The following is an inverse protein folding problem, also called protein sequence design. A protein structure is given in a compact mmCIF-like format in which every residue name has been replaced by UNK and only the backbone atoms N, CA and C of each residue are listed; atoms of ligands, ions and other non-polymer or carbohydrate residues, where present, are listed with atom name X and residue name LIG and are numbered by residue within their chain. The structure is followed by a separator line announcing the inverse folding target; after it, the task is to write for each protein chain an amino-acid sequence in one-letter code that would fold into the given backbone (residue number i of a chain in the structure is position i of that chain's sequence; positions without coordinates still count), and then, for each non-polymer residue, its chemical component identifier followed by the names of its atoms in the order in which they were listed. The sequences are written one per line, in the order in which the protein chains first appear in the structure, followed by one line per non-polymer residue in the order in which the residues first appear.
data_IF_231787871882
#
_entry.id   IF_231787871882
#
_cell.length_a   1.000
_cell.length_b   1.000
_cell.length_c   1.000
_cell.angle_alpha   90.00
_cell.angle_beta   90.00
_cell.angle_gamma   90.00
#
_symmetry.space_group_name_H-M   'P 1'
#
loop_
_entity.id
_entity.type
_entity.pdbx_description
1 polymer ?
#
# COMPACT_ATOMS: atom_id res chain seq x y z
N UNK A 1 -6.52 0.30 -30.34
CA UNK A 1 -8.04 -0.20 -29.99
C UNK A 1 -8.41 -1.19 -28.92
N UNK A 2 -8.87 -0.83 -27.63
CA UNK A 2 -8.84 -1.31 -26.38
C UNK A 2 -10.06 -2.23 -26.44
N UNK A 3 -11.00 -3.07 -26.94
CA UNK A 3 -12.21 -3.54 -27.16
C UNK A 3 -12.97 -3.93 -25.88
N UNK A 4 -12.00 -4.00 -24.50
CA UNK A 4 -12.52 -4.25 -23.16
C UNK A 4 -12.63 -2.76 -22.18
N UNK A 5 -13.89 -2.77 -21.96
CA UNK A 5 -13.62 -1.46 -20.68
C UNK A 5 -12.61 -2.11 -19.36
N UNK A 6 -12.43 -0.63 -18.31
CA UNK A 6 -10.86 -0.83 -17.82
C UNK A 6 -12.15 -1.81 -16.51
N UNK A 7 -11.05 -2.71 -15.93
CA UNK A 7 -11.76 -3.71 -15.24
C UNK A 7 -11.97 -4.81 -15.35
N UNK A 8 -12.71 -5.41 -16.55
CA UNK A 8 -12.94 -6.44 -16.86
C UNK A 8 -11.54 -7.42 -17.02
N UNK A 9 -11.89 -8.55 -15.93
CA UNK A 9 -11.00 -9.81 -15.91
C UNK A 9 -11.60 -10.75 -16.37
N UNK A 10 -11.11 -10.52 -17.68
CA UNK A 10 -11.30 -11.96 -18.84
C UNK A 10 -11.55 -13.64 -17.98
N UNK A 11 -12.59 -14.10 -18.23
CA UNK A 11 -12.46 -15.66 -17.46
C UNK A 11 -11.01 -15.94 -18.10
N UNK A 12 -10.77 -17.15 -17.48
CA UNK A 12 -9.24 -17.79 -17.95
C UNK A 12 -9.39 -18.48 -19.38
N UNK A 13 -8.60 -18.46 -20.30
CA UNK A 13 -8.89 -18.70 -21.46
C UNK A 13 -7.52 -18.83 -21.98
N UNK A 14 -7.63 -19.54 -23.49
CA UNK A 14 -6.02 -19.77 -24.42
C UNK A 14 -5.53 -18.73 -24.58
N UNK A 15 -4.38 -18.38 -25.09
CA UNK A 15 -4.09 -17.31 -25.72
C UNK A 15 -3.82 -17.51 -27.36
N UNK A 16 -4.48 -17.03 -27.90
CA UNK A 16 -4.41 -17.19 -29.61
C UNK A 16 -3.40 -17.66 -30.22
N UNK A 17 -2.08 -17.01 -29.97
CA UNK A 17 -0.59 -17.49 -30.33
C UNK A 17 0.00 -18.69 -29.79
N UNK A 18 0.15 -18.81 -28.10
CA UNK A 18 1.18 -19.64 -27.80
C UNK A 18 0.18 -20.75 -27.49
N UNK A 19 -1.55 -20.84 -27.54
CA UNK A 19 -2.79 -22.10 -27.18
C UNK A 19 -2.25 -22.00 -25.06
N UNK A 20 -1.38 -21.10 -24.86
CA UNK A 20 -0.89 -21.64 -23.45
C UNK A 20 -2.00 -20.74 -22.74
N UNK A 21 -2.37 -21.62 -21.64
CA UNK A 21 -4.02 -20.95 -20.47
C UNK A 21 -3.46 -20.72 -19.76
N UNK A 22 -4.56 -19.35 -19.21
CA UNK A 22 -4.18 -19.00 -17.77
C UNK A 22 -5.18 -17.52 -17.76
N UNK A 23 -4.36 -16.51 -16.85
CA UNK A 23 -5.16 -15.28 -16.59
C UNK A 23 -4.48 -13.90 -17.23
N UNK A 24 -4.97 -13.29 -17.96
CA UNK A 24 -4.17 -12.63 -18.83
C UNK A 24 -5.24 -11.05 -19.49
N UNK A 25 -4.83 -9.62 -19.29
CA UNK A 25 -5.74 -8.96 -20.17
C UNK A 25 -5.40 -8.63 -20.88
N UNK A 26 -6.29 -8.90 -22.69
CA UNK A 26 -6.16 -9.12 -23.93
C UNK A 26 -5.94 -10.04 -24.64
N UNK A 27 -5.89 -10.05 -26.15
CA UNK A 27 -6.07 -11.05 -27.25
C UNK A 27 -4.92 -12.02 -26.61
N UNK A 28 -3.57 -12.05 -26.63
CA UNK A 28 -2.50 -12.27 -26.43
C UNK A 28 -1.75 -12.25 -24.71
N UNK A 29 -1.26 -13.33 -24.12
CA UNK A 29 -0.83 -13.40 -23.16
C UNK A 29 0.46 -12.26 -23.44
N UNK A 30 1.11 -11.43 -22.15
CA UNK A 30 2.04 -10.54 -22.50
C UNK A 30 3.03 -11.05 -23.11
N UNK A 31 3.40 -12.18 -23.21
CA UNK A 31 4.84 -12.98 -23.16
C UNK A 31 4.87 -12.96 -25.20
N UNK A 32 3.91 -13.42 -25.63
CA UNK A 32 2.83 -13.34 -27.17
C UNK A 32 3.06 -11.86 -26.99
N UNK A 33 2.87 -10.94 -26.64
CA UNK A 33 2.39 -9.45 -27.22
C UNK A 33 3.88 -8.95 -27.32
N UNK A 34 4.87 -8.85 -26.15
CA UNK A 34 6.36 -9.04 -26.09
C UNK A 34 7.24 -9.43 -27.60
N UNK A 35 6.74 -10.78 -27.80
CA UNK A 35 7.06 -11.43 -29.00
C UNK A 35 6.73 -10.65 -30.25
N UNK A 36 5.68 -10.38 -30.40
CA UNK A 36 5.12 -9.74 -31.51
C UNK A 36 5.24 -8.34 -31.73
N UNK A 37 5.95 -7.66 -30.61
CA UNK A 37 5.99 -6.62 -30.79
C UNK A 37 7.83 -6.48 -31.80
N UNK A 38 8.15 -7.25 -31.47
CA UNK A 38 9.53 -7.17 -32.37
C UNK A 38 9.66 -8.11 -33.39
N UNK A 39 8.80 -8.90 -33.56
CA UNK A 39 9.23 -9.79 -34.68
C UNK A 39 8.20 -9.65 -36.32
N UNK A 40 8.03 -9.75 -37.02
CA UNK A 40 7.40 -9.63 -38.04
C UNK A 40 6.20 -10.75 -38.35
N UNK A 41 5.20 -10.94 -38.56
CA UNK A 41 3.95 -12.00 -38.80
C UNK A 41 4.79 -12.46 -40.15
N UNK A 42 4.80 -13.97 -40.43
CA UNK A 42 4.62 -14.48 -41.49
C UNK A 42 4.57 -16.19 -41.27
N UNK A 43 4.39 -17.09 -41.83
CA UNK A 43 4.15 -18.57 -41.77
C UNK A 43 4.94 -19.10 -40.74
N UNK A 44 5.05 -19.96 -39.79
CA UNK A 44 6.07 -20.25 -39.41
C UNK A 44 6.40 -21.60 -40.01
N UNK A 45 7.81 -22.13 -40.13
CA UNK A 45 8.48 -23.33 -41.19
C UNK A 45 8.14 -24.58 -39.81
N UNK A 46 7.82 -24.42 -38.54
CA UNK A 46 7.61 -25.76 -37.80
C UNK A 46 6.03 -26.11 -37.73
N UNK A 47 5.06 -25.08 -37.57
CA UNK A 47 3.92 -25.52 -37.36
C UNK A 47 2.79 -24.91 -38.55
N UNK A 48 3.32 -24.48 -39.64
CA UNK A 48 2.78 -23.71 -40.60
C UNK A 48 1.63 -22.27 -40.50
N UNK A 49 1.25 -22.10 -38.91
CA UNK A 49 0.56 -20.84 -38.44
C UNK A 49 0.96 -19.52 -38.55
N UNK A 50 0.45 -18.87 -39.08
CA UNK A 50 0.92 -17.37 -38.97
C UNK A 50 1.06 -16.56 -37.61
N UNK A 51 2.31 -16.69 -37.70
CA UNK A 51 2.76 -16.01 -36.23
C UNK A 51 3.77 -14.70 -36.29
N UNK A 52 4.35 -14.27 -35.29
CA UNK A 52 4.94 -13.77 -35.44
C UNK A 52 6.64 -14.45 -35.65
N UNK A 53 7.50 -14.41 -36.30
CA UNK A 53 8.93 -15.27 -36.35
C UNK A 53 10.00 -14.80 -36.16
N UNK A 54 10.48 -15.61 -34.97
CA UNK A 54 12.16 -15.29 -35.33
C UNK A 54 13.33 -16.45 -35.45
N UNK A 55 13.95 -15.99 -36.21
CA UNK A 55 14.59 -17.27 -37.19
C UNK A 55 14.02 -18.29 -37.79
N UNK A 56 12.46 -17.69 -38.51
CA UNK A 56 11.57 -18.49 -39.21
C UNK A 56 10.64 -19.35 -38.51
N UNK A 57 10.79 -19.55 -37.07
CA UNK A 57 9.94 -19.66 -36.05
C UNK A 57 9.08 -19.20 -35.13
N UNK A 58 7.70 -19.66 -35.02
CA UNK A 58 6.76 -19.12 -33.55
C UNK A 58 7.44 -19.46 -32.92
N UNK A 59 6.56 -18.40 -31.56
CA UNK A 59 7.62 -18.29 -30.09
C UNK A 59 6.92 -20.03 -29.68
N UNK A 60 5.87 -20.54 -30.04
CA UNK A 60 5.31 -21.86 -29.50
C UNK A 60 6.45 -23.29 -29.98
N UNK A 61 6.72 -22.68 -30.97
CA UNK A 61 7.71 -23.81 -31.52
C UNK A 61 8.97 -23.75 -30.79
N UNK A 62 9.25 -22.55 -30.68
CA UNK A 62 10.76 -22.00 -29.68
C UNK A 62 10.30 -22.85 -28.39
N UNK A 63 8.96 -22.75 -27.84
CA UNK A 63 8.71 -23.17 -26.26
C UNK A 63 9.08 -24.61 -26.59
N UNK A 64 8.37 -25.28 -27.38
CA UNK A 64 8.59 -27.12 -27.60
C UNK A 64 10.20 -27.43 -27.68
N UNK A 65 10.53 -26.88 -28.65
CA UNK A 65 12.31 -27.08 -28.92
C UNK A 65 13.05 -26.98 -27.34
N UNK A 66 12.57 -25.83 -26.66
CA UNK A 66 13.61 -25.74 -25.46
C UNK A 66 12.94 -26.48 -24.35
N UNK A 67 11.69 -27.25 -24.47
CA UNK A 67 11.04 -28.05 -23.85
C UNK A 67 11.77 -29.62 -24.08
N UNK A 68 11.78 -29.78 -25.12
CA UNK A 68 12.49 -31.04 -25.54
C UNK A 68 14.28 -31.00 -25.12
N UNK A 69 14.41 -29.79 -25.45
CA UNK A 69 15.99 -29.83 -25.31
C UNK A 69 16.59 -30.11 -23.91
N UNK A 70 15.35 -29.06 -23.20
CA UNK A 70 15.96 -29.90 -21.44
C UNK A 70 15.21 -31.32 -20.86
N UNK A 71 14.09 -31.81 -21.81
CA UNK A 71 13.94 -33.24 -21.81
C UNK A 71 15.39 -34.19 -21.88
N UNK A 72 16.55 -34.06 -22.36
CA UNK A 72 17.39 -34.71 -23.02
C UNK A 72 18.60 -34.42 -22.18
N UNK A 73 18.42 -33.05 -22.03
CA UNK A 73 20.00 -32.59 -21.51
C UNK A 73 19.53 -32.25 -20.06
N UNK A 74 18.64 -32.72 -19.29
CA UNK A 74 18.40 -32.34 -17.84
C UNK A 74 18.63 -30.45 -17.53
N UNK A 75 19.41 -30.04 -18.00
CA UNK A 75 19.71 -28.45 -17.87
C UNK A 75 19.18 -28.00 -18.65
N UNK A 76 19.43 -26.01 -18.59
CA UNK A 76 19.20 -25.50 -19.59
C UNK A 76 19.93 -25.43 -20.47
N UNK A 77 19.08 -25.59 -21.98
CA UNK A 77 19.66 -25.81 -23.16
C UNK A 77 19.79 -24.47 -23.93
N UNK A 78 20.98 -24.12 -24.20
CA UNK A 78 21.72 -22.81 -24.59
C UNK A 78 21.10 -22.87 -26.09
N UNK A 79 20.82 -21.18 -27.10
CA UNK A 79 20.49 -20.73 -27.91
C UNK A 79 20.98 -21.73 -29.38
N UNK A 80 21.92 -22.31 -29.08
CA UNK A 80 22.38 -22.93 -30.39
C UNK A 80 21.46 -24.49 -30.48
N UNK A 81 21.57 -25.59 -29.20
CA UNK A 81 20.96 -26.18 -28.83
C UNK A 81 19.48 -26.32 -28.86
N UNK A 82 18.98 -25.12 -28.86
CA UNK A 82 17.57 -24.69 -29.25
C UNK A 82 17.24 -24.68 -30.88
N UNK A 83 18.23 -23.94 -31.89
CA UNK A 83 17.62 -23.98 -32.65
C UNK A 83 17.95 -25.08 -33.32
N UNK A 84 18.85 -26.13 -33.25
CA UNK A 84 19.36 -27.66 -33.97
C UNK A 84 17.77 -28.36 -33.66
N UNK A 85 17.25 -28.29 -33.03
CA UNK A 85 15.85 -28.81 -32.55
C UNK A 85 14.44 -28.29 -32.71
N UNK A 86 15.05 -27.08 -33.28
CA UNK A 86 13.41 -26.75 -34.21
C UNK A 86 12.68 -27.32 -35.59
N UNK A 87 13.61 -27.48 -36.33
CA UNK A 87 13.14 -28.58 -37.39
C UNK A 87 12.95 -29.93 -36.96
N UNK A 88 12.80 -30.15 -35.70
CA UNK A 88 12.73 -31.33 -34.76
C UNK A 88 11.25 -31.41 -34.45
N UNK A 89 10.30 -30.22 -34.14
CA UNK A 89 9.21 -29.85 -33.92
C UNK A 89 8.20 -30.39 -34.46
N UNK A 90 7.51 -31.41 -34.13
CA UNK A 90 6.58 -32.01 -34.50
C UNK A 90 4.67 -31.82 -34.11
N UNK A 91 4.87 -32.00 -32.50
CA UNK A 91 3.95 -31.62 -31.36
C UNK A 91 3.70 -30.33 -30.92
N UNK A 92 3.14 -30.41 -29.87
CA UNK A 92 3.18 -28.99 -29.08
C UNK A 92 2.51 -29.43 -27.25
N UNK A 93 3.59 -29.26 -27.01
CA UNK A 93 3.14 -29.79 -25.55
C UNK A 93 2.45 -28.17 -24.66
N UNK A 94 0.82 -28.73 -24.51
CA UNK A 94 0.21 -27.84 -24.25
C UNK A 94 1.00 -27.50 -22.77
N UNK A 95 0.94 -25.67 -22.61
CA UNK A 95 1.46 -25.57 -20.48
C UNK A 95 0.87 -24.25 -20.25
N UNK A 96 1.06 -23.57 -19.06
CA UNK A 96 0.03 -23.00 -18.54
C UNK A 96 0.70 -21.90 -18.34
N UNK A 97 0.42 -20.29 -18.81
CA UNK A 97 1.19 -18.88 -18.66
C UNK A 97 1.81 -19.03 -17.65
N UNK A 98 2.99 -18.88 -17.83
CA UNK A 98 4.44 -18.44 -16.71
C UNK A 98 5.12 -19.62 -16.73
N UNK A 99 4.53 -20.87 -16.85
CA UNK A 99 5.53 -22.34 -16.75
C UNK A 99 6.82 -22.42 -17.66
N UNK A 100 6.56 -21.07 -19.09
CA UNK A 100 8.39 -21.52 -19.40
C UNK A 100 8.78 -19.91 -19.30
N UNK A 101 8.32 -18.87 -18.48
CA UNK A 101 9.28 -17.70 -17.93
C UNK A 101 10.31 -18.18 -17.29
N UNK A 102 11.49 -19.02 -17.79
CA UNK A 102 12.65 -18.99 -17.43
C UNK A 102 14.04 -18.81 -18.12
N UNK A 103 13.85 -17.38 -18.52
CA UNK A 103 15.12 -17.26 -19.30
C UNK A 103 16.54 -17.32 -18.48
N UNK A 104 17.39 -18.29 -18.87
CA UNK A 104 18.95 -18.03 -18.24
C UNK A 104 18.61 -17.88 -16.46
N UNK A 105 18.45 -19.17 -15.79
CA UNK A 105 18.79 -18.87 -14.60
C UNK A 105 19.53 -19.92 -14.18
N UNK A 106 20.87 -20.18 -14.81
CA UNK A 106 22.06 -21.00 -14.56
C UNK A 106 21.99 -21.03 -12.82
N UNK A 107 21.68 -21.91 -12.18
CA UNK A 107 21.99 -21.77 -10.52
C UNK A 107 23.69 -21.28 -10.52
N UNK A 108 23.71 -19.74 -10.60
CA UNK A 108 25.12 -18.93 -10.09
C UNK A 108 25.34 -19.82 -8.79
N UNK A 109 26.53 -20.16 -8.71
CA UNK A 109 27.17 -20.61 -7.52
C UNK A 109 26.83 -19.73 -5.85
N UNK A 110 25.94 -19.82 -5.45
CA UNK A 110 25.61 -18.62 -4.16
C UNK A 110 27.03 -18.17 -4.09
N UNK A 111 26.69 -16.54 -4.30
CA UNK A 111 28.05 -16.00 -4.23
C UNK A 111 27.93 -15.26 -2.50
N UNK A 112 29.09 -16.04 -2.16
CA UNK A 112 29.58 -16.25 -0.95
C UNK A 112 29.59 -14.58 -0.72
N UNK A 113 28.57 -13.49 0.17
CA UNK A 113 28.96 -12.26 0.18
C UNK A 113 29.90 -11.47 -1.36
N UNK A 114 28.05 -10.88 -1.68
CA UNK A 114 28.71 -10.05 -3.07
C UNK A 114 27.38 -9.79 -3.44
N UNK A 115 27.25 -8.34 -2.91
CA UNK A 115 25.88 -7.06 -3.33
C UNK A 115 25.79 -6.71 -4.75
N UNK A 116 25.20 -7.78 -5.24
CA UNK A 116 25.30 -7.54 -7.23
C UNK A 116 24.05 -5.86 -7.23
N UNK A 117 24.92 -4.89 -6.74
CA UNK A 117 24.52 -3.81 -7.17
C UNK A 117 23.80 -3.91 -8.92
N UNK A 118 22.66 -4.01 -9.42
CA UNK A 118 22.54 -3.49 -10.68
C UNK A 118 23.04 -2.36 -10.66
N UNK A 119 23.85 -2.10 -11.60
CA UNK A 119 24.27 -0.56 -12.06
C UNK A 119 23.41 0.67 -11.41
N UNK A 120 23.92 1.28 -10.29
CA UNK A 120 23.65 2.49 -9.90
C UNK A 120 23.33 3.59 -10.99
N UNK A 121 22.10 3.61 -12.01
CA UNK A 121 22.09 4.66 -12.48
C UNK A 121 22.97 5.92 -12.04
N UNK A 122 23.77 6.72 -12.22
CA UNK A 122 24.42 7.78 -11.65
C UNK A 122 23.67 8.56 -11.20
N UNK A 123 24.25 9.20 -9.77
CA UNK A 123 22.85 10.02 -8.78
C UNK A 123 22.66 11.30 -9.27
N UNK A 124 21.90 11.65 -9.63
CA UNK A 124 21.08 12.51 -10.17
C UNK A 124 22.19 13.75 -9.94
N UNK A 125 22.71 14.78 -10.92
CA UNK A 125 23.59 15.98 -10.52
C UNK A 125 22.76 16.36 -9.63
N UNK A 126 24.30 16.85 -8.63
CA UNK A 126 23.75 18.21 -7.61
C UNK A 126 22.88 19.68 -8.41
N UNK A 127 21.43 19.68 -7.87
CA UNK A 127 21.11 20.53 -7.96
C UNK A 127 20.66 20.97 -6.98
N UNK A 128 20.16 22.74 -7.29
CA UNK A 128 19.50 23.78 -5.81
C UNK A 128 18.64 23.84 -6.10
N UNK A 129 17.98 24.49 -5.30
CA UNK A 129 16.61 25.90 -5.99
C UNK A 129 17.28 26.57 -6.82
N UNK A 130 15.99 26.46 -7.66
CA UNK A 130 16.32 27.51 -9.52
C UNK A 130 16.24 29.03 -8.85
N UNK A 131 17.23 30.34 -9.80
CA UNK A 131 16.77 31.15 -9.30
C UNK A 131 16.17 31.86 -10.21
N UNK A 132 14.82 32.52 -9.48
CA UNK A 132 14.05 33.31 -10.07
C UNK A 132 14.15 33.99 -11.67
N UNK A 133 15.44 34.54 -11.41
CA UNK A 133 15.30 35.52 -12.37
C UNK A 133 14.54 36.90 -12.02
N UNK A 134 14.42 38.08 -13.31
CA UNK A 134 13.31 38.76 -13.25
C UNK A 134 12.28 38.26 -13.65
N UNK A 135 11.27 37.04 -13.11
CA UNK A 135 10.36 36.95 -13.74
C UNK A 135 9.07 37.95 -12.51
N UNK A 136 7.52 38.02 -13.53
CA UNK A 136 6.33 38.09 -13.05
C UNK A 136 5.94 37.41 -11.90
N UNK A 137 5.54 37.31 -10.91
CA UNK A 137 5.16 36.74 -9.78
C UNK A 137 3.27 36.41 -10.11
N UNK A 138 2.80 35.27 -9.86
CA UNK A 138 1.20 35.33 -9.97
C UNK A 138 0.94 36.17 -9.53
N UNK A 139 -0.31 37.04 -10.33
CA UNK A 139 -0.65 38.41 -9.29
C UNK A 139 -2.07 38.14 -8.14
N UNK A 140 -2.40 36.73 -8.18
CA UNK A 140 -3.64 36.31 -7.07
C UNK A 140 -3.29 35.19 -6.36
N UNK A 141 -3.41 34.72 -5.16
CA UNK A 141 -3.48 33.54 -4.32
C UNK A 141 -3.84 32.69 -5.20
N UNK A 142 -3.51 31.51 -5.76
CA UNK A 142 -3.42 30.85 -6.45
C UNK A 142 -4.39 30.06 -6.32
N UNK A 143 -5.24 30.02 -7.96
CA UNK A 143 -6.73 29.07 -7.76
C UNK A 143 -6.04 27.75 -7.67
N UNK A 144 -6.53 26.63 -6.82
CA UNK A 144 -6.65 25.20 -7.10
C UNK A 144 -6.01 24.68 -8.30
N UNK A 145 -5.18 23.92 -8.34
CA UNK A 145 -4.40 23.68 -9.48
C UNK A 145 -5.39 22.12 -10.17
N UNK A 146 -6.29 22.03 -11.17
CA UNK A 146 -7.29 20.99 -11.16
C UNK A 146 -5.92 19.60 -12.20
N UNK A 147 -5.43 19.09 -11.35
CA UNK A 147 -4.54 17.89 -11.88
C UNK A 147 -5.49 17.05 -12.33
N UNK A 148 -7.00 16.57 -12.57
CA UNK A 148 -7.57 15.73 -13.28
C UNK A 148 -7.71 15.85 -14.79
N UNK A 149 -7.16 17.18 -15.29
CA UNK A 149 -7.03 17.54 -16.54
C UNK A 149 -5.33 17.36 -17.12
N UNK A 150 -4.64 16.98 -16.43
CA UNK A 150 -3.08 16.49 -16.85
C UNK A 150 -3.19 15.47 -17.38
N UNK A 151 -2.77 15.64 -18.41
CA UNK A 151 -2.54 13.84 -19.81
C UNK A 151 -0.80 13.66 -19.08
N UNK A 152 -0.22 12.88 -18.61
CA UNK A 152 1.21 12.23 -18.17
C UNK A 152 2.00 12.53 -19.67
N UNK A 153 1.78 12.42 -20.59
CA UNK A 153 2.19 12.79 -21.51
C UNK A 153 3.10 14.23 -21.84
N UNK A 154 2.31 15.02 -21.13
CA UNK A 154 2.49 16.77 -21.20
C UNK A 154 3.34 16.92 -19.93
N UNK A 155 3.88 15.85 -19.46
CA UNK A 155 4.79 16.28 -18.16
C UNK A 155 6.40 16.79 -18.14
N UNK A 156 6.52 17.89 -17.95
CA UNK A 156 7.61 18.79 -18.01
C UNK A 156 8.69 17.96 -17.40
N UNK A 157 9.64 17.15 -18.12
CA UNK A 157 10.65 16.34 -18.09
C UNK A 157 11.94 17.13 -17.41
N UNK A 158 12.13 18.65 -18.45
CA UNK A 158 13.06 19.55 -18.40
C UNK A 158 13.19 20.64 -17.31
N UNK A 159 12.59 21.20 -16.39
CA UNK A 159 11.81 21.73 -15.43
C UNK A 159 12.76 21.68 -14.44
N UNK A 160 13.77 22.78 -14.17
CA UNK A 160 14.80 22.99 -13.04
C UNK A 160 14.15 22.39 -11.87
N UNK A 161 12.63 22.91 -11.88
CA UNK A 161 12.49 22.37 -10.01
C UNK A 161 12.13 21.10 -9.96
N UNK A 162 12.29 20.11 -11.38
CA UNK A 162 11.95 18.50 -11.14
C UNK A 162 13.30 18.19 -10.81
N UNK A 163 14.74 18.62 -11.54
CA UNK A 163 16.26 18.74 -11.48
C UNK A 163 16.26 18.41 -10.23
N UNK A 164 15.85 19.75 -9.59
CA UNK A 164 16.26 19.89 -7.87
C UNK A 164 14.98 19.03 -7.26
N UNK A 165 13.85 18.60 -7.26
CA UNK A 165 12.99 17.66 -6.51
C UNK A 165 13.90 16.21 -6.89
N UNK A 166 14.42 15.96 -7.33
CA UNK A 166 14.71 14.54 -8.04
C UNK A 166 16.06 14.70 -7.24
N UNK A 167 16.79 15.37 -7.12
CA UNK A 167 18.62 15.61 -6.26
C UNK A 167 17.98 15.50 -4.91
N UNK A 168 17.05 16.23 -4.46
CA UNK A 168 16.78 15.80 -3.05
C UNK A 168 15.66 14.45 -2.45
N UNK A 169 14.57 14.25 -3.27
CA UNK A 169 14.31 12.66 -3.29
C UNK A 169 15.62 11.78 -3.48
N UNK A 170 16.52 11.92 -4.12
CA UNK A 170 17.76 10.83 -4.07
C UNK A 170 18.23 11.20 -2.80
N UNK A 171 18.74 12.55 -2.45
CA UNK A 171 19.09 12.44 -0.68
C UNK A 171 18.47 11.85 0.48
N UNK A 172 16.93 12.06 0.39
CA UNK A 172 15.96 11.85 1.09
C UNK A 172 16.25 9.78 1.05
N UNK A 173 15.88 9.60 -0.47
CA UNK A 173 15.72 8.52 -0.35
C UNK A 173 16.99 7.29 0.12
N UNK A 174 18.73 7.90 0.10
CA UNK A 174 19.89 7.75 0.63
C UNK A 174 19.54 7.61 2.04
N UNK A 175 19.90 9.02 2.96
CA UNK A 175 19.26 8.80 4.43
C UNK A 175 18.09 8.23 5.33
N UNK A 176 17.19 7.56 4.04
CA UNK A 176 15.68 7.36 4.96
C UNK A 176 15.69 5.43 4.52
N UNK A 177 16.43 4.92 3.31
CA UNK A 177 16.85 3.60 2.69
C UNK A 177 15.54 3.16 1.95
N UNK A 178 15.27 4.53 1.26
CA UNK A 178 13.75 3.82 0.36
C UNK A 178 14.61 2.98 -0.69
N UNK A 179 13.36 1.73 -0.74
CA UNK A 179 14.13 0.73 -2.12
C UNK A 179 14.22 1.47 -2.97
N UNK A 180 14.23 0.84 -4.36
CA UNK A 180 14.48 1.54 -5.72
C UNK A 180 12.88 1.67 -6.34
N UNK A 181 11.77 0.45 -6.28
CA UNK A 181 10.44 0.71 -6.40
C UNK A 181 9.78 2.21 -5.77
N UNK A 182 10.17 2.23 -4.31
CA UNK A 182 10.03 3.78 -4.22
C UNK A 182 10.00 4.82 -4.65
N UNK A 183 11.89 5.21 -4.45
CA UNK A 183 12.40 5.66 -5.53
C UNK A 183 11.80 6.04 -7.08
N UNK A 184 11.48 5.17 -7.65
CA UNK A 184 10.64 5.29 -8.97
C UNK A 184 9.50 5.84 -9.15
N UNK A 185 8.89 5.48 -7.95
CA UNK A 185 7.28 5.95 -7.89
C UNK A 185 7.03 7.54 -7.58
N UNK A 186 8.08 8.03 -6.79
CA UNK A 186 8.40 9.09 -5.85
C UNK A 186 8.54 10.08 -7.46
N UNK A 187 9.95 9.77 -7.80
CA UNK A 187 10.15 10.07 -9.31
C UNK A 187 8.86 10.76 -10.38
N UNK A 188 8.29 9.89 -10.39
CA UNK A 188 7.16 9.74 -11.43
C UNK A 188 6.10 10.42 -10.72
N UNK A 189 5.87 10.84 -9.66
CA UNK A 189 4.89 11.77 -8.94
C UNK A 189 5.55 13.09 -9.07
N UNK A 190 6.52 12.93 -8.57
CA UNK A 190 7.33 14.36 -8.74
C UNK A 190 7.24 15.17 -9.96
N UNK A 191 7.52 14.51 -10.80
CA UNK A 191 7.14 14.92 -12.59
C UNK A 191 5.68 15.31 -12.84
N UNK A 192 4.83 14.42 -12.14
CA UNK A 192 3.47 15.24 -12.91
C UNK A 192 3.29 16.40 -11.54
N UNK A 193 3.25 16.12 -10.49
CA UNK A 193 3.07 17.73 -9.75
C UNK A 193 3.82 18.69 -9.84
N UNK A 194 4.91 18.80 -10.88
CA UNK A 194 5.58 19.72 -10.77
C UNK A 194 5.51 19.85 -12.49
N UNK A 195 4.60 19.38 -12.87
CA UNK A 195 4.43 20.01 -14.47
C UNK A 195 3.86 21.36 -14.12
N UNK A 196 4.71 22.36 -14.94
CA UNK A 196 3.96 23.61 -15.13
C UNK A 196 4.35 23.94 -14.23
N UNK A 197 5.12 24.00 -12.66
CA UNK A 197 5.16 24.72 -11.97
C UNK A 197 5.76 26.19 -12.20
N UNK A 198 5.38 27.19 -11.28
CA UNK A 198 5.89 28.62 -11.35
C UNK A 198 6.16 28.91 -10.30
N UNK A 199 6.71 29.85 -10.39
CA UNK A 199 7.80 30.41 -8.53
C UNK A 199 6.68 31.03 -8.17
N UNK A 200 6.66 31.04 -6.85
CA UNK A 200 5.70 31.35 -5.68
C UNK A 200 4.52 31.12 -5.62
N UNK A 201 4.02 29.65 -6.23
CA UNK A 201 3.14 28.78 -6.28
C UNK A 201 3.32 27.46 -5.24
N UNK A 202 2.02 27.48 -4.45
CA UNK A 202 2.16 26.41 -3.41
C UNK A 202 1.59 25.34 -3.66
N UNK A 203 1.87 24.18 -3.72
CA UNK A 203 1.50 23.06 -3.88
C UNK A 203 0.26 22.43 -2.44
N UNK A 204 -0.83 22.26 -2.84
CA UNK A 204 -1.47 22.37 -1.50
C UNK A 204 -1.99 20.51 -1.96
N UNK A 205 -2.10 19.89 -0.76
CA UNK A 205 -2.38 18.49 -0.39
C UNK A 205 -3.42 18.03 -0.96
N UNK A 206 -4.63 18.17 -0.83
CA UNK A 206 -6.21 18.34 -1.80
C UNK A 206 -6.03 18.59 -3.27
N UNK A 207 -4.86 18.92 -3.86
CA UNK A 207 -5.13 19.21 -5.60
C UNK A 207 -4.27 17.76 -5.67
N UNK A 208 -3.07 16.92 -4.63
CA UNK A 208 -2.33 16.25 -5.03
C UNK A 208 -2.77 14.87 -4.75
N UNK A 209 -3.60 15.09 -3.27
CA UNK A 209 -3.55 13.57 -2.84
C UNK A 209 -4.62 12.93 -3.87
N UNK A 210 -5.69 13.41 -4.85
CA UNK A 210 -6.35 12.50 -5.00
C UNK A 210 -6.00 11.96 -6.59
N UNK A 211 -4.92 12.56 -7.18
CA UNK A 211 -4.04 12.27 -8.26
C UNK A 211 -3.01 11.50 -8.31
N UNK A 212 -2.63 11.45 -6.95
CA UNK A 212 -0.98 10.41 -6.44
C UNK A 212 -2.61 9.04 -6.27
N UNK A 213 -2.88 9.10 -5.28
CA UNK A 213 -3.96 7.95 -4.87
C UNK A 213 -4.68 7.24 -6.26
N UNK A 214 -4.83 7.94 -7.21
CA UNK A 214 -5.93 7.12 -8.29
C UNK A 214 -4.81 6.74 -9.33
N UNK A 215 -3.65 6.99 -8.85
CA UNK A 215 -2.00 6.43 -9.99
C UNK A 215 -1.16 5.10 -8.99
N UNK A 216 -1.30 5.17 -7.74
CA UNK A 216 -1.18 4.35 -6.66
C UNK A 216 0.30 4.62 -6.26
N UNK A 217 0.81 5.89 -6.69
CA UNK A 217 2.00 6.78 -6.39
C UNK A 217 2.11 7.25 -4.67
N UNK A 218 3.48 6.74 -4.28
CA UNK A 218 3.66 6.81 -2.93
C UNK A 218 3.44 8.79 -2.30
N UNK A 219 2.22 8.94 -1.77
CA UNK A 219 1.53 10.62 -1.47
C UNK A 219 2.73 10.76 -0.44
N UNK A 220 2.86 10.02 0.52
CA UNK A 220 3.62 10.50 1.79
C UNK A 220 4.82 11.05 1.61
N UNK A 221 5.79 10.18 0.60
CA UNK A 221 7.29 9.99 0.12
C UNK A 221 7.27 11.12 -0.82
N UNK A 222 6.19 11.48 -1.81
CA UNK A 222 5.95 12.90 -2.24
C UNK A 222 6.06 13.97 -2.08
N UNK A 223 4.84 13.92 -1.02
CA UNK A 223 5.08 15.38 0.15
C UNK A 223 6.18 15.42 0.85
N UNK A 224 6.48 14.73 1.42
CA UNK A 224 8.03 14.89 2.25
C UNK A 224 9.31 15.34 1.26
N UNK A 225 9.24 14.99 0.29
CA UNK A 225 9.90 15.79 -0.57
C UNK A 225 9.46 17.19 -1.48
N UNK A 226 8.50 17.34 -1.06
CA UNK A 226 8.10 18.80 -1.60
C UNK A 226 7.78 19.37 -0.34
N UNK A 227 7.51 19.09 1.25
CA UNK A 227 7.76 19.98 2.28
C UNK A 227 9.63 20.40 2.62
N UNK A 228 10.31 19.76 1.92
CA UNK A 228 11.94 19.74 2.19
C UNK A 228 12.13 21.25 1.05
N UNK A 229 11.42 20.89 0.02
CA UNK A 229 11.51 21.86 -0.94
C UNK A 229 10.95 23.69 -0.06
N UNK A 230 10.38 23.55 0.13
CA UNK A 230 9.58 24.69 0.62
C UNK A 230 8.58 24.73 -0.01
N UNK A 231 7.94 24.35 -0.79
CA UNK A 231 6.85 24.71 -1.80
C UNK A 231 5.35 23.58 -1.53
N UNK A 232 5.12 23.63 -0.72
CA UNK A 232 4.14 22.43 0.16
C UNK A 232 3.48 23.06 1.00
N UNK A 233 1.96 23.46 1.18
CA UNK A 233 0.94 23.45 2.14
C UNK A 233 0.46 21.96 1.90
N UNK A 234 0.21 21.53 3.56
CA UNK A 234 -0.50 20.58 4.13
C UNK A 234 -2.20 21.33 4.09
N UNK A 235 -3.09 21.18 3.43
CA UNK A 235 -4.44 21.66 3.63
C UNK A 235 -5.42 20.67 3.76
N UNK A 236 -5.15 18.64 4.08
CA UNK A 236 -5.78 17.60 4.45
C UNK A 236 -6.57 18.46 5.78
N UNK A 237 -7.46 17.80 5.13
CA UNK A 237 -8.84 18.32 6.12
C UNK A 237 -8.32 19.06 7.43
N UNK A 238 -10.35 19.18 8.26
CA UNK A 238 -10.02 20.28 9.22
C UNK A 238 -9.40 20.12 9.97
N UNK A 239 -8.33 21.78 10.39
CA UNK A 239 -7.62 21.64 11.54
C UNK A 239 -8.49 21.12 12.77
N UNK A 240 -7.58 20.24 13.37
CA UNK A 240 -8.02 19.24 14.41
C UNK A 240 -8.99 19.90 15.72
N UNK A 241 -8.72 21.25 15.76
CA UNK A 241 -9.89 22.18 15.81
C UNK A 241 -11.39 22.12 15.73
N UNK A 242 -11.61 22.21 14.09
CA UNK A 242 -12.59 22.07 13.41
C UNK A 242 -13.08 20.76 13.62
N UNK A 243 -12.27 19.48 13.15
CA UNK A 243 -12.78 18.42 13.08
C UNK A 243 -13.39 18.25 14.65
N UNK A 244 -12.43 18.44 15.83
CA UNK A 244 -12.80 18.36 17.25
C UNK A 244 -14.29 19.08 17.64
N UNK A 245 -14.33 20.14 16.86
CA UNK A 245 -15.96 20.85 16.95
C UNK A 245 -17.03 20.03 16.59
N UNK A 246 -16.59 19.96 15.48
CA UNK A 246 -17.72 19.04 14.68
C UNK A 246 -18.07 17.92 15.47
N UNK A 247 -17.39 17.12 15.60
CA UNK A 247 -17.58 15.85 16.77
C UNK A 247 -18.25 16.01 18.34
N UNK A 248 -18.01 17.19 18.96
CA UNK A 248 -18.27 17.48 19.85
C UNK A 248 -19.66 18.03 19.70
N UNK A 249 -20.03 18.54 18.54
CA UNK A 249 -21.63 19.09 18.10
C UNK A 249 -22.85 17.90 18.96
N UNK A 250 -23.51 18.72 19.10
CA UNK A 250 -24.90 18.08 20.19
C UNK A 250 -24.75 16.71 21.27
N UNK A 251 -22.97 17.54 21.60
CA UNK A 251 -23.43 16.86 23.24
C UNK A 251 -23.37 18.12 24.27
N UNK A 252 -24.23 17.37 25.56
CA UNK A 252 -24.41 18.47 26.53
C UNK A 252 -22.93 19.43 26.94
N UNK A 253 -23.32 20.52 27.13
CA UNK A 253 -22.13 21.18 28.14
C UNK A 253 -20.60 20.88 28.38
N UNK A 254 -21.75 20.54 29.69
CA UNK A 254 -20.86 19.40 30.60
C UNK A 254 -19.77 18.03 29.94
N UNK A 255 -20.42 17.64 29.50
CA UNK A 255 -19.81 16.17 28.53
C UNK A 255 -19.09 16.49 27.43
N UNK A 256 -19.50 17.80 26.62
CA UNK A 256 -18.52 18.54 25.79
C UNK A 256 -17.15 18.66 26.51
N UNK A 257 -16.70 19.74 27.31
CA UNK A 257 -15.87 20.52 27.85
C UNK A 257 -15.08 19.01 28.43
N UNK A 258 -15.75 18.31 28.83
CA UNK A 258 -14.53 17.02 29.49
C UNK A 258 -14.55 16.13 28.24
N UNK A 259 -14.83 15.41 27.47
CA UNK A 259 -14.79 14.68 26.24
C UNK A 259 -13.56 15.74 25.06
N UNK A 260 -13.75 17.21 24.88
CA UNK A 260 -12.46 17.86 24.37
C UNK A 260 -11.21 18.16 25.28
N UNK A 261 -11.39 18.15 26.46
CA UNK A 261 -10.24 18.30 27.09
C UNK A 261 -9.00 16.74 27.13
N UNK A 262 -10.28 15.60 27.62
CA UNK A 262 -9.63 14.35 26.85
C UNK A 262 -8.86 13.71 25.73
N UNK A 263 -9.58 14.67 24.79
CA UNK A 263 -9.46 14.63 23.21
C UNK A 263 -7.67 15.16 23.12
N UNK A 264 -7.63 16.36 23.66
CA UNK A 264 -6.79 17.26 23.63
C UNK A 264 -5.53 16.25 24.27
N UNK A 265 -6.04 15.80 25.55
CA UNK A 265 -4.72 15.09 26.14
C UNK A 265 -4.51 13.62 25.43
N UNK A 266 -5.28 13.04 24.81
CA UNK A 266 -4.98 11.88 24.12
C UNK A 266 -3.64 12.17 22.80
N UNK A 267 -3.85 13.05 22.31
CA UNK A 267 -3.28 13.94 21.25
C UNK A 267 -1.94 14.90 21.58
N UNK A 268 -1.72 15.67 22.47
CA UNK A 268 -0.61 16.29 22.80
C UNK A 268 0.07 15.62 24.47
N UNK A 269 -0.34 14.47 24.69
CA UNK A 269 0.10 13.67 25.90
C UNK A 269 0.05 14.43 27.06
N UNK A 270 -0.16 13.71 27.97
CA UNK A 270 0.16 14.38 29.30
C UNK A 270 1.09 13.49 30.69
N UNK A 271 0.88 14.54 31.40
CA UNK A 271 2.41 14.35 32.70
C UNK A 271 2.84 12.88 32.74
N UNK A 272 2.11 11.65 32.32
CA UNK A 272 2.25 10.36 32.90
C UNK A 272 1.71 9.24 31.48
N UNK A 273 1.54 10.27 30.43
CA UNK A 273 1.59 10.04 29.28
C UNK A 273 1.93 10.30 27.76
N UNK A 274 2.24 8.97 26.89
CA UNK A 274 3.07 10.15 25.91
C UNK A 274 1.90 10.39 24.62
N UNK A 275 2.16 11.57 23.76
CA UNK A 275 1.45 11.81 22.72
C UNK A 275 1.11 10.56 21.97
N UNK A 276 -0.60 10.87 21.44
CA UNK A 276 -0.59 9.50 20.85
C UNK A 276 -1.13 9.84 19.36
N UNK A 277 -0.37 9.39 18.31
CA UNK A 277 -0.81 8.92 16.97
C UNK A 277 -2.29 9.99 16.42
N UNK A 278 -2.35 10.64 15.70
CA UNK A 278 -3.69 11.04 14.90
C UNK A 278 -4.57 10.29 15.02
N UNK A 279 -4.06 9.37 14.34
CA UNK A 279 -5.34 8.33 14.08
C UNK A 279 -5.93 7.58 14.94
N UNK A 280 -5.15 7.60 15.94
CA UNK A 280 -5.60 6.49 17.15
C UNK A 280 -6.61 7.84 17.92
N UNK A 281 -6.01 8.76 18.26
CA UNK A 281 -7.03 10.06 18.26
C UNK A 281 -8.63 10.10 17.70
N UNK A 282 -8.17 10.45 16.57
CA UNK A 282 -9.72 10.33 15.67
C UNK A 282 -10.85 8.83 15.95
N UNK A 283 -9.92 7.35 16.26
CA UNK A 283 -10.16 6.58 16.64
C UNK A 283 -11.10 6.45 17.80
N UNK A 284 -10.26 6.87 18.45
CA UNK A 284 -11.04 6.73 20.44
C UNK A 284 -12.25 7.73 20.02
N UNK A 285 -12.07 9.03 19.41
CA UNK A 285 -13.76 9.94 20.04
C UNK A 285 -14.36 9.34 19.24
N UNK A 286 -14.22 8.95 17.89
CA UNK A 286 -15.49 8.24 16.67
C UNK A 286 -16.19 6.78 17.78
N UNK A 287 -15.38 6.26 18.58
CA UNK A 287 -15.76 5.10 19.25
C UNK A 287 -16.35 5.15 20.47
N UNK A 288 -16.49 6.75 21.33
CA UNK A 288 -16.95 6.60 22.13
C UNK A 288 -17.89 7.72 22.09
N UNK A 289 -18.16 8.69 21.26
CA UNK A 289 -19.30 9.84 20.57
C UNK A 289 -20.87 8.88 20.45
N UNK A 290 -20.89 7.67 19.86
CA UNK A 290 -22.26 7.22 19.78
C UNK A 290 -22.76 7.63 21.91
N UNK A 291 -22.22 7.02 22.46
CA UNK A 291 -22.55 6.79 24.02
C UNK A 291 -22.59 7.59 24.41
N UNK A 292 -21.69 9.03 24.04
CA UNK A 292 -21.95 10.31 24.55
C UNK A 292 -22.85 11.41 24.44
N UNK A 293 -23.62 10.79 22.60
CA UNK A 293 -24.81 10.94 22.54
C UNK A 293 -26.20 11.00 23.02
N UNK A 294 -25.77 9.60 22.92
CA UNK A 294 -27.00 8.74 24.04
C UNK A 294 -27.34 9.73 25.51
N UNK A 295 -26.20 9.21 26.45
CA UNK A 295 -25.92 9.92 27.84
C UNK A 295 -26.05 11.73 28.01
N UNK A 296 -25.96 12.58 26.79
CA UNK A 296 -26.00 14.24 26.60
C UNK A 296 -27.72 14.31 26.80
N UNK A 297 -28.51 13.18 26.17
CA UNK A 297 -30.35 13.21 25.77
C UNK A 297 -30.46 13.07 27.87
N UNK A 298 -29.53 12.34 28.82
CA UNK A 298 -30.22 12.11 30.22
C UNK A 298 -29.13 12.90 31.42
N UNK A 299 -28.18 13.38 31.06
CA UNK A 299 -27.17 13.73 31.88
C UNK A 299 -26.37 15.23 31.47
N UNK A 300 -25.70 16.01 32.08
CA UNK A 300 -25.19 17.26 31.64
C UNK A 300 -23.43 16.92 32.20
N UNK A 301 -23.01 16.02 32.50
CA UNK A 301 -21.91 15.72 33.21
C UNK A 301 -21.53 14.39 33.14
N UNK A 302 -20.35 14.19 32.74
CA UNK A 302 -19.51 12.48 32.65
C UNK A 302 -19.57 11.89 34.37
N UNK A 303 -19.70 12.90 35.21
CA UNK A 303 -20.02 12.14 36.81
C UNK A 303 -21.18 11.54 36.67
N UNK A 304 -22.36 12.32 36.64
CA UNK A 304 -23.77 11.30 36.50
C UNK A 304 -23.92 9.86 35.72
N UNK A 305 -22.68 9.61 34.89
CA UNK A 305 -22.91 8.26 34.17
C UNK A 305 -22.35 6.67 35.05
N UNK A 306 -23.75 5.98 35.14
CA UNK A 306 -22.94 5.33 36.44
C UNK A 306 -22.43 3.32 35.39
N UNK A 307 -22.21 2.79 36.52
CA UNK A 307 -22.09 1.30 35.73
C UNK A 307 -22.55 0.95 35.13
N UNK A 308 -24.04 1.14 35.78
CA UNK A 308 -25.33 0.35 34.62
C UNK A 308 -25.63 0.73 33.30
N UNK A 309 -25.65 2.26 33.17
CA UNK A 309 -25.50 3.51 31.55
C UNK A 309 -24.35 2.59 30.89
N UNK A 310 -22.53 2.42 31.31
CA UNK A 310 -22.17 1.77 30.36
C UNK A 310 -22.44 -0.08 30.06
N UNK A 311 -22.90 -0.60 30.96
CA UNK A 311 -23.39 -1.60 30.54
C UNK A 311 -24.39 -1.62 29.30
N UNK A 312 -25.58 -1.21 29.69
CA UNK A 312 -26.28 -1.03 28.88
C UNK A 312 -26.56 -0.80 27.25
N UNK A 313 -25.53 0.73 27.49
CA UNK A 313 -24.98 0.67 26.30
C UNK A 313 -23.83 -0.04 25.02
N UNK A 314 -23.20 -1.15 26.14
CA UNK A 314 -22.17 -2.13 25.91
C UNK A 314 -23.11 -3.40 25.53
N UNK A 315 -24.49 -3.63 25.57
CA UNK A 315 -25.46 -4.58 25.48
C UNK A 315 -25.89 -4.35 23.98
N UNK A 316 -26.05 -3.33 23.38
CA UNK A 316 -26.39 -3.02 22.51
C UNK A 316 -25.29 -3.70 21.17
N UNK A 317 -23.90 -3.72 21.58
CA UNK A 317 -22.76 -3.80 20.46
C UNK A 317 -22.14 -5.21 21.00
N UNK A 318 -22.10 -5.50 19.77
CA UNK A 318 -21.34 -7.10 19.81
C UNK A 318 -19.78 -7.10 18.82
N UNK A 319 -19.03 -8.23 19.39
CA UNK A 319 -17.68 -8.26 18.64
C UNK A 319 -17.09 -7.34 19.01
N UNK A 320 -16.18 -7.07 17.31
CA UNK A 320 -14.95 -5.99 17.59
C UNK A 320 -15.23 -4.70 17.80
N UNK A 321 -16.46 -4.40 17.73
CA UNK A 321 -17.47 -3.28 17.86
C UNK A 321 -17.30 -2.59 19.27
N UNK A 322 -17.86 -3.81 20.14
CA UNK A 322 -18.22 -3.72 21.33
C UNK A 322 -16.48 -3.83 22.24
N UNK A 323 -15.27 -4.43 21.46
CA UNK A 323 -14.34 -4.36 22.38
C UNK A 323 -13.78 -3.07 22.16
N UNK A 324 -14.10 -2.80 21.18
CA UNK A 324 -13.20 -1.21 20.54
C UNK A 324 -14.13 -0.49 20.86
N UNK A 325 -15.40 0.06 21.22
CA UNK A 325 -15.82 0.88 22.35
C UNK A 325 -15.15 1.17 23.94
N UNK A 326 -15.66 -0.49 24.35
CA UNK A 326 -14.73 -0.61 25.60
C UNK A 326 -13.73 0.42 26.01
N UNK A 327 -12.83 -0.27 25.01
CA UNK A 327 -11.52 0.20 25.03
C UNK A 327 -11.38 1.47 25.53
N UNK A 328 -12.01 1.97 24.17
CA UNK A 328 -11.67 3.36 23.86
C UNK A 328 -12.64 4.71 25.38
N UNK A 329 -13.49 3.84 25.82
CA UNK A 329 -14.58 4.16 27.10
C UNK A 329 -13.33 3.69 28.20
N UNK A 330 -12.87 3.12 28.73
CA UNK A 330 -12.13 2.62 29.85
C UNK A 330 -11.04 3.94 29.43
N UNK A 331 -10.77 4.63 28.30
CA UNK A 331 -9.76 5.23 28.22
C UNK A 331 -10.02 6.89 28.43
N UNK A 332 -11.25 6.80 28.28
CA UNK A 332 -11.91 7.98 28.91
C UNK A 332 -12.23 8.20 30.34
N UNK A 333 -12.29 7.14 30.66
CA UNK A 333 -13.02 7.35 32.39
C UNK A 333 -11.92 7.08 32.96
N UNK A 334 -11.00 6.32 32.66
CA UNK A 334 -9.60 6.19 33.61
C UNK A 334 -8.85 8.08 33.65
N UNK A 335 -9.03 8.85 32.36
CA UNK A 335 -8.48 10.22 32.52
C UNK A 335 -9.44 10.83 33.02
N UNK A 336 -10.44 10.33 33.11
CA UNK A 336 -11.43 11.53 33.87
C UNK A 336 -11.67 11.17 35.25
N UNK A 337 -10.95 9.89 36.08
CA UNK A 337 -10.71 9.93 37.24
C UNK A 337 -9.69 10.28 37.76
N UNK A 338 -8.40 9.87 36.85
CA UNK A 338 -7.05 10.74 37.11
C UNK A 338 -6.66 12.43 37.11
N UNK A 339 -7.91 12.75 36.34
CA UNK A 339 -8.43 14.67 36.37
C UNK A 339 -9.20 15.17 37.59
N UNK A 340 -9.42 13.95 38.18
CA UNK A 340 -10.53 14.33 39.06
C UNK A 340 -11.58 14.29 39.04
N UNK A 341 -12.52 14.56 37.79
CA UNK A 341 -14.14 14.52 37.66
C UNK A 341 -14.67 13.59 37.92
N UNK A 342 -14.93 12.24 38.31
CA UNK A 342 -15.48 11.29 38.91
C UNK A 342 -14.29 10.44 40.25
N UNK A 343 -15.14 10.04 41.14
CA UNK A 343 -14.40 9.53 42.14
C UNK A 343 -13.94 8.00 41.90
N UNK A 344 -15.18 7.83 41.26
CA UNK A 344 -15.31 6.00 40.72
C UNK A 344 -15.72 6.00 39.13
N UNK A 345 -14.41 4.99 38.42
CA UNK A 345 -14.65 4.81 37.19
C UNK A 345 -15.38 3.26 37.03
N UNK A 346 -16.57 4.11 35.79
CA UNK A 346 -17.36 3.01 36.03
C UNK A 346 -17.57 1.85 35.07
N UNK A 347 -16.53 2.33 34.27
CA UNK A 347 -15.76 0.80 33.47
C UNK A 347 -15.17 -0.01 34.09
N UNK A 348 -14.86 -0.06 35.46
CA UNK A 348 -13.99 -0.87 35.88
C UNK A 348 -14.61 -2.04 36.45
N UNK A 349 -13.60 -3.23 36.39
CA UNK A 349 -14.20 -4.40 35.83
C UNK A 349 -15.42 -5.23 34.96
N UNK A 350 -15.63 -4.25 34.28
CA UNK A 350 -16.20 -4.42 32.95
C UNK A 350 -15.21 -5.35 32.19
N UNK A 351 -15.57 -6.78 31.55
CA UNK A 351 -14.42 -7.73 31.13
C UNK A 351 -14.96 -7.28 29.49
N UNK A 352 -14.15 -6.79 28.79
CA UNK A 352 -13.89 -6.49 27.20
C UNK A 352 -14.06 -7.10 26.60
N UNK A 353 -14.22 -8.55 27.03
CA UNK A 353 -14.24 -10.32 26.51
C UNK A 353 -12.62 -10.04 25.29
N UNK A 354 -12.40 -11.43 25.62
CA UNK A 354 -10.92 -12.16 24.79
C UNK A 354 -11.76 -11.59 23.65
N UNK A 355 -10.11 -10.98 22.53
CA UNK A 355 -10.11 -11.22 21.15
C UNK A 355 -9.71 -12.40 21.04
N UNK A 356 -10.53 -13.44 20.26
CA UNK A 356 -10.21 -14.35 19.85
C UNK A 356 -9.73 -13.86 18.44
N UNK A 357 -8.30 -14.12 18.37
CA UNK A 357 -7.65 -14.33 16.70
C UNK A 357 -8.13 -15.96 16.77
N UNK A 358 -8.99 -15.39 15.80
CA UNK A 358 -9.08 -16.47 14.94
C UNK A 358 -7.96 -16.35 14.09
N UNK A 359 -6.89 -16.74 14.84
CA UNK A 359 -5.52 -17.60 13.95
C UNK A 359 -5.77 -18.71 12.79
N UNK A 360 -5.98 -17.95 11.88
CA UNK A 360 -6.58 -18.92 10.60
C UNK A 360 -4.72 -19.61 10.36
N UNK A 361 -5.03 -20.73 11.09
CA UNK A 361 -3.81 -21.50 10.94
C UNK A 361 -4.49 -22.27 9.67
N UNK A 362 -3.80 -21.85 8.44
CA UNK A 362 -4.16 -22.99 6.96
C UNK A 362 -3.77 -23.84 7.42
N UNK A 363 -4.31 -24.92 8.49
CA UNK A 363 -4.50 -26.47 8.17
C UNK A 363 -4.22 -26.87 7.17
N UNK A 364 -3.06 -27.17 6.53
CA UNK A 364 -3.05 -28.00 5.10
C UNK A 364 -3.59 -29.42 5.52
N UNK A 365 -5.02 -29.50 5.22
CA UNK A 365 -5.55 -30.66 5.01
C UNK A 365 -4.89 -31.63 3.96
N UNK A 366 -3.94 -32.29 4.55
CA UNK A 366 -2.57 -33.57 3.98
C UNK A 366 -2.26 -34.35 5.21
N UNK A 367 -2.89 -35.00 5.85
CA UNK A 367 -2.27 -36.26 6.48
C UNK A 367 -2.99 -36.10 7.60
N UNK A 368 -4.43 -37.30 7.37
CA UNK A 368 -4.78 -38.04 8.93
C UNK A 368 -4.44 -39.47 8.39
N UNK A 369 -3.94 -40.44 8.66
CA UNK A 369 -3.63 -41.66 9.16
C UNK A 369 -2.36 -41.89 10.20
N UNK A 370 -3.52 -41.72 11.49
CA UNK A 370 -3.26 -42.46 12.65
C UNK A 370 -3.81 -41.97 14.49
N UNK A 371 -4.55 -42.71 14.95
CA UNK A 371 -4.40 -42.60 15.98
C UNK A 371 -3.79 -42.56 17.32
N UNK A 372 -3.41 -41.03 18.39
CA UNK A 372 -2.77 -41.92 19.54
C UNK A 372 -3.09 -41.27 20.23
N UNK A 373 -4.14 -41.33 20.99
CA UNK A 373 -4.49 -40.84 22.82
C UNK A 373 -3.98 -39.66 23.37
N UNK A 374 -4.66 -38.85 24.02
CA UNK A 374 -4.92 -38.15 25.39
C UNK A 374 -3.65 -37.58 25.78
N UNK A 375 -3.27 -36.54 26.32
CA UNK A 375 -3.35 -36.16 27.44
C UNK A 375 -3.44 -35.05 27.55
N UNK A 376 -4.62 -34.34 28.08
CA UNK A 376 -4.70 -33.15 28.92
C UNK A 376 -3.99 -32.87 30.36
N UNK A 377 -3.28 -31.96 30.63
CA UNK A 377 -2.42 -31.52 32.07
C UNK A 377 -1.72 -30.29 32.12
N UNK A 378 -3.05 -29.42 32.81
CA UNK A 378 -1.95 -27.99 33.04
C UNK A 378 -0.77 -27.95 33.61
N UNK A 379 0.02 -27.64 34.15
CA UNK A 379 0.25 -26.65 35.89
C UNK A 379 1.91 -25.62 35.52
N UNK A 380 1.40 -24.76 35.48
CA UNK A 380 2.23 -23.83 36.51
C UNK A 380 3.60 -24.42 36.85
N UNK A 381 5.13 -23.95 36.88
CA UNK A 381 5.88 -23.40 37.86
C UNK A 381 7.29 -23.16 37.41
N UNK A 382 8.01 -21.96 37.85
CA UNK A 382 9.55 -21.69 38.35
C UNK A 382 10.23 -21.69 36.98
N UNK A 383 11.44 -20.69 37.28
CA UNK A 383 12.80 -20.60 36.99
C UNK A 383 12.95 -21.35 38.18
N UNK A 384 14.37 -21.71 37.88
CA UNK A 384 15.22 -21.82 38.66
C UNK A 384 16.28 -20.57 38.06
N UNK A 385 16.96 -20.14 38.97
CA UNK A 385 18.48 -19.30 38.81
C UNK A 385 19.83 -20.41 39.15
N UNK A 386 21.05 -20.24 38.47
CA UNK A 386 22.48 -21.05 39.35
C UNK A 386 23.26 -21.64 38.00
N UNK A 387 23.79 -21.12 37.51
CA UNK A 387 25.23 -21.24 37.26
C UNK A 387 25.69 -20.14 36.08
#
# INVERSE_FOLDING_TARGET
MSRYPKGHRKPTDSCGSCLAWGNFSGRLCPACYMFGRSHKTAACVGCRRVQPLKWDYCRLCWCQARFSAKAVAGQQADEADVRDRLGAVRHHQLFFMGMHHRHGSVPTPRPHGGRWGASCKPPPAPAWRPNPGWRQLPLFEQIPRDYSRLDPAVADLVSPWLAWAKYLAHQLAEARGWGRDIRFAVNRGLALVLTGYVEGDVIRHSEIFALLRTRDLPVLHTVTVLEEMGIFEDDSEPSFERWLAERLEGLAPGIRSEAERWTRVLRDGGPRSLPRQSGTVWLHLNRVRPALLEWSNRYDHLREVTRDDVLAHAQTLHGRQRHDQLVALRSLFAWAKRAGLIFRNPTSRIKVGQYQYAVLWSANQRTRDEPTHCVHRMVRARLPPGL
#
